data_IF_358865484160
#
_entry.id   IF_358865484160
#
_cell.length_a   1.000
_cell.length_b   1.000
_cell.length_c   1.000
_cell.angle_alpha   90.00
_cell.angle_beta   90.00
_cell.angle_gamma   90.00
#
_symmetry.space_group_name_H-M   'P 1'
#
loop_
_entity.id
_entity.type
_entity.pdbx_description
1 polymer ?
#
# COMPACT_ATOMS: atom_id res chain seq x y z
N UNK A 1 -20.42 -4.41 -20.13
CA UNK A 1 -20.87 -5.99 -19.12
C UNK A 1 -22.26 -6.42 -19.43
N UNK A 2 -22.80 -7.30 -19.51
CA UNK A 2 -24.04 -8.08 -19.44
C UNK A 2 -24.48 -8.80 -18.13
N UNK A 3 -25.51 -8.71 -17.85
CA UNK A 3 -26.33 -9.04 -16.34
C UNK A 3 -27.32 -9.93 -16.95
N UNK A 4 -28.01 -11.00 -16.75
CA UNK A 4 -28.88 -11.53 -17.11
C UNK A 4 -29.63 -11.16 -18.43
N UNK A 5 -28.48 -11.04 -19.48
CA UNK A 5 -28.95 -10.93 -21.33
C UNK A 5 -28.83 -9.43 -20.77
N UNK A 6 -29.15 -8.15 -20.21
CA UNK A 6 -29.15 -6.81 -20.41
C UNK A 6 -27.80 -6.60 -20.43
N UNK A 7 -27.82 -5.20 -21.47
CA UNK A 7 -26.21 -4.75 -21.18
C UNK A 7 -26.31 -3.51 -20.46
N UNK A 8 -25.73 -3.66 -19.07
CA UNK A 8 -25.17 -2.43 -18.59
C UNK A 8 -24.06 -1.60 -19.11
N UNK A 9 -23.63 -1.65 -20.14
CA UNK A 9 -22.50 -0.57 -20.40
C UNK A 9 -21.48 -0.89 -20.30
N UNK A 10 -20.09 -0.33 -20.31
CA UNK A 10 -18.77 -0.27 -19.62
C UNK A 10 -18.83 0.10 -18.44
N UNK A 11 -17.84 -1.18 -17.45
CA UNK A 11 -18.05 -1.12 -16.06
C UNK A 11 -16.33 -0.79 -16.01
N UNK A 12 -15.96 -0.31 -15.03
CA UNK A 12 -14.58 -0.91 -14.30
C UNK A 12 -14.88 -2.06 -13.47
N UNK A 13 -13.92 -3.21 -13.63
CA UNK A 13 -14.13 -4.16 -12.00
C UNK A 13 -12.90 -4.26 -11.31
N UNK A 14 -13.00 -4.32 -10.22
CA UNK A 14 -11.91 -4.28 -9.01
C UNK A 14 -12.14 -5.33 -8.46
N UNK A 15 -11.32 -6.50 -7.80
CA UNK A 15 -10.99 -7.01 -7.11
C UNK A 15 -10.92 -6.41 -5.34
N UNK A 16 -12.19 -6.92 -4.29
CA UNK A 16 -12.16 -6.00 -2.71
C UNK A 16 -10.86 -6.90 -1.79
N UNK A 17 -10.64 -5.81 -1.19
CA UNK A 17 -9.20 -6.53 -0.12
C UNK A 17 -9.35 -7.90 0.57
N UNK A 18 -10.18 -9.03 0.23
CA UNK A 18 -10.41 -10.03 0.63
C UNK A 18 -9.49 -11.26 -0.01
N UNK A 19 -9.93 -12.46 0.78
CA UNK A 19 -9.24 -13.49 0.51
C UNK A 19 -8.56 -13.98 -0.81
N UNK A 20 -10.30 -13.45 -1.48
CA UNK A 20 -10.36 -13.43 -2.94
C UNK A 20 -9.18 -13.09 -3.84
N UNK A 21 -8.58 -11.77 -3.64
CA UNK A 21 -7.60 -11.43 -4.18
C UNK A 21 -6.07 -11.85 -3.82
N UNK A 22 -6.23 -12.76 -2.64
CA UNK A 22 -4.68 -13.44 -2.20
C UNK A 22 -4.98 -14.64 -3.07
N UNK A 23 -6.24 -15.34 -3.42
CA UNK A 23 -6.19 -16.80 -4.01
C UNK A 23 -5.68 -16.82 -5.67
N UNK A 24 -6.59 -15.39 -6.17
CA UNK A 24 -6.50 -14.91 -7.11
C UNK A 24 -4.60 -14.30 -7.79
N UNK A 25 -4.17 -14.06 -7.11
CA UNK A 25 -2.47 -13.79 -7.27
C UNK A 25 -1.64 -15.17 -6.75
N UNK A 26 -2.29 -16.11 -6.36
CA UNK A 26 -1.37 -17.39 -5.21
C UNK A 26 -0.76 -16.89 -4.54
N UNK A 27 -1.16 -16.11 -3.46
CA UNK A 27 -0.34 -15.64 -2.24
C UNK A 27 -0.81 -16.33 -0.85
N UNK A 28 0.10 -16.58 -0.19
CA UNK A 28 -0.01 -16.88 1.17
C UNK A 28 -1.51 -16.27 1.90
N UNK A 29 -2.29 -16.68 2.73
CA UNK A 29 -3.08 -16.04 3.10
C UNK A 29 -2.17 -15.25 4.16
N UNK A 30 -2.64 -13.91 4.32
CA UNK A 30 -2.26 -13.07 5.04
C UNK A 30 -3.05 -11.88 4.97
N UNK A 31 -2.14 -10.72 5.88
CA UNK A 31 -3.91 -9.27 6.49
C UNK A 31 -3.63 -8.62 5.48
N UNK A 32 -4.33 -8.15 4.78
CA UNK A 32 -4.05 -6.91 3.68
C UNK A 32 -4.18 -5.27 5.13
N UNK A 33 -3.39 -4.25 4.81
CA UNK A 33 -3.76 -3.65 6.02
C UNK A 33 -3.81 -2.37 5.32
N UNK A 34 -4.22 -1.21 5.78
CA UNK A 34 -4.50 0.33 5.26
C UNK A 34 -4.27 1.18 6.72
N UNK A 35 -4.29 2.29 6.41
CA UNK A 35 -4.19 3.20 7.20
C UNK A 35 -5.68 4.20 7.59
N UNK A 36 -6.00 3.89 8.46
CA UNK A 36 -7.43 4.28 9.00
C UNK A 36 -7.95 5.47 8.57
N UNK A 37 -8.75 5.66 7.02
CA UNK A 37 -9.32 6.94 6.30
C UNK A 37 -9.75 7.63 6.96
N UNK A 38 -10.80 7.52 8.24
CA UNK A 38 -11.24 8.76 9.08
C UNK A 38 -10.67 9.55 10.05
N UNK A 39 -9.57 9.15 10.39
CA UNK A 39 -8.01 9.99 10.90
C UNK A 39 -7.33 10.90 10.16
N UNK A 40 -7.15 9.82 8.85
CA UNK A 40 -5.92 10.27 8.15
C UNK A 40 -6.20 11.64 7.50
N UNK A 41 -6.97 12.33 7.55
CA UNK A 41 -7.47 13.78 7.00
C UNK A 41 -6.97 14.58 7.53
N UNK A 42 -6.66 14.48 9.07
CA UNK A 42 -5.96 15.47 9.90
C UNK A 42 -4.64 15.59 9.73
N UNK A 43 -4.27 14.29 9.90
CA UNK A 43 -2.72 14.17 10.55
C UNK A 43 -2.25 12.34 9.96
N UNK A 44 -1.05 12.04 9.41
CA UNK A 44 -0.39 10.94 9.63
C UNK A 44 -0.49 10.24 10.38
N UNK A 45 0.13 11.33 12.05
CA UNK A 45 0.47 11.04 13.04
C UNK A 45 -0.65 10.61 14.10
N UNK A 46 -1.67 10.63 13.44
CA UNK A 46 -2.87 10.81 14.44
C UNK A 46 -3.71 9.20 13.68
N UNK A 47 -3.32 8.88 12.64
CA UNK A 47 -3.94 7.84 11.72
C UNK A 47 -3.32 6.90 13.07
N UNK A 48 -4.02 5.59 12.04
CA UNK A 48 -3.10 3.91 12.44
C UNK A 48 -3.49 2.83 11.80
N UNK A 49 -2.86 2.11 11.67
CA UNK A 49 -3.32 0.80 10.53
C UNK A 49 -4.20 -0.06 11.14
N UNK A 50 -5.03 -0.42 10.08
CA UNK A 50 -5.79 -1.70 10.19
C UNK A 50 -5.81 -2.66 9.61
N UNK A 51 -6.08 -4.14 9.66
CA UNK A 51 -6.53 -4.76 8.66
C UNK A 51 -7.84 -4.35 8.12
N UNK A 52 -8.18 -4.57 6.14
CA UNK A 52 -9.24 -5.76 6.10
C UNK A 52 -9.70 -6.50 6.87
N UNK A 53 -11.44 -6.56 7.10
CA UNK A 53 -12.07 -7.51 7.91
C UNK A 53 -11.19 -7.47 9.09
N UNK A 54 -11.28 -6.81 9.88
CA UNK A 54 -10.53 -6.54 11.62
C UNK A 54 -10.81 -8.22 12.12
N UNK A 55 -12.03 -7.95 12.18
CA UNK A 55 -12.73 -9.12 13.39
C UNK A 55 -12.03 -10.58 12.85
N UNK A 56 -12.44 -10.65 11.28
CA UNK A 56 -12.04 -12.19 11.05
C UNK A 56 -10.76 -12.21 10.97
N UNK A 57 -9.19 -11.09 11.15
CA UNK A 57 -8.17 -11.37 10.58
C UNK A 57 -8.20 -11.96 12.60
N UNK A 58 -8.47 -11.06 13.54
CA UNK A 58 -8.60 -10.86 15.01
C UNK A 58 -8.79 -12.60 15.56
N UNK A 59 -9.64 -13.10 15.21
CA UNK A 59 -10.02 -14.12 15.34
C UNK A 59 -9.36 -15.81 14.57
N UNK A 60 -8.83 -15.67 13.24
CA UNK A 60 -8.17 -16.20 12.37
C UNK A 60 -6.77 -16.34 13.05
N UNK A 61 -5.94 -15.55 13.03
CA UNK A 61 -4.77 -15.28 13.72
C UNK A 61 -3.90 -13.92 14.28
N UNK A 62 -4.27 -14.19 15.42
CA UNK A 62 -4.40 -13.05 16.05
C UNK A 62 -2.85 -12.16 16.15
N UNK A 63 -2.37 -13.45 16.40
CA UNK A 63 -0.32 -13.08 16.44
C UNK A 63 0.04 -12.57 14.87
N UNK A 64 -0.43 -13.39 13.78
CA UNK A 64 0.01 -12.58 12.88
C UNK A 64 -0.51 -11.12 12.55
N UNK A 65 -1.52 -11.16 12.65
CA UNK A 65 -2.10 -9.84 12.72
C UNK A 65 -1.50 -8.02 13.43
N UNK A 66 -1.47 -9.15 14.53
CA UNK A 66 -0.65 -8.07 15.30
C UNK A 66 0.59 -7.53 15.09
N UNK A 67 1.38 -8.50 14.18
CA UNK A 67 2.92 -8.69 13.70
C UNK A 67 2.92 -7.49 13.11
N UNK A 68 1.70 -7.56 11.89
CA UNK A 68 2.19 -6.96 10.97
C UNK A 68 1.99 -5.76 11.28
N UNK A 69 0.37 -5.51 11.72
CA UNK A 69 0.03 -4.06 12.55
C UNK A 69 1.53 -3.09 12.95
N UNK A 70 1.81 -4.04 13.72
CA UNK A 70 3.53 -3.36 14.50
C UNK A 70 4.11 -3.63 13.95
N UNK A 71 4.55 -3.56 12.56
CA UNK A 71 5.53 -3.73 11.98
C UNK A 71 5.36 -2.52 10.83
N UNK A 72 4.21 -2.22 10.70
CA UNK A 72 4.01 -0.68 9.87
C UNK A 72 3.95 0.20 10.96
N UNK A 73 3.43 0.28 12.00
CA UNK A 73 3.57 1.17 12.72
C UNK A 73 4.88 1.49 13.75
N UNK A 74 5.83 0.67 13.74
CA UNK A 74 7.26 0.98 13.90
C UNK A 74 7.55 1.93 13.40
N UNK A 75 7.41 1.17 11.52
CA UNK A 75 7.94 2.13 10.35
C UNK A 75 7.25 3.33 10.43
N UNK A 76 6.22 3.74 10.62
CA UNK A 76 5.54 5.04 10.50
C UNK A 76 5.93 5.67 11.29
N UNK A 77 6.35 5.47 13.02
CA UNK A 77 7.14 6.13 13.92
C UNK A 77 8.88 6.09 13.25
N UNK A 78 9.00 5.92 12.47
CA UNK A 78 10.64 5.64 12.14
C UNK A 78 11.20 5.48 13.12
N UNK A 79 11.16 4.31 13.49
CA UNK A 79 11.76 3.52 15.05
C UNK A 79 12.75 1.94 13.66
N UNK A 80 11.88 1.70 12.81
CA UNK A 80 12.83 1.12 11.76
C UNK A 80 12.98 1.21 10.42
N UNK A 81 14.16 0.64 9.76
CA UNK A 81 14.33 0.66 8.54
C UNK A 81 13.23 0.77 7.61
N UNK A 82 12.66 1.19 6.53
CA UNK A 82 12.09 0.51 5.26
C UNK A 82 12.27 -1.04 5.26
N UNK A 83 13.93 -1.40 4.54
CA UNK A 83 14.23 -2.72 4.42
C UNK A 83 14.03 -3.27 5.09
N UNK A 84 13.36 -3.11 6.50
CA UNK A 84 13.01 -4.25 7.54
C UNK A 84 11.64 -4.64 7.67
N UNK A 85 11.07 -4.04 6.76
CA UNK A 85 9.32 -3.95 7.12
C UNK A 85 8.80 -4.24 5.52
N UNK A 86 9.24 -4.12 4.69
CA UNK A 86 9.07 -4.06 3.51
C UNK A 86 9.90 -4.70 2.73
N UNK A 87 9.56 -4.97 1.46
CA UNK A 87 10.00 -6.33 0.36
C UNK A 87 10.31 -5.22 -0.66
N UNK A 88 11.16 -4.72 -0.44
CA UNK A 88 11.90 -3.40 -1.10
C UNK A 88 12.13 -3.36 -2.48
N UNK A 89 12.25 -4.45 -3.07
CA UNK A 89 12.29 -4.55 -4.71
C UNK A 89 10.55 -4.18 -5.26
N UNK A 90 9.96 -4.68 -4.59
CA UNK A 90 8.11 -4.89 -4.91
C UNK A 90 8.14 -3.09 -4.54
N UNK A 91 8.41 -2.74 -3.63
CA UNK A 91 7.90 -1.26 -3.01
C UNK A 91 8.71 -0.52 -3.92
N UNK A 92 9.91 -0.72 -4.38
CA UNK A 92 10.28 0.11 -5.41
C UNK A 92 9.83 0.41 -7.24
N UNK A 93 9.23 -0.97 -7.26
CA UNK A 93 8.60 -1.63 -8.30
C UNK A 93 7.59 -0.75 -8.34
N UNK A 94 6.34 -1.06 -7.73
CA UNK A 94 5.13 -0.34 -7.08
C UNK A 94 5.24 1.10 -7.38
N UNK A 95 6.37 2.62 -6.59
CA UNK A 95 6.32 3.73 -6.97
C UNK A 95 6.95 3.78 -8.30
N UNK A 96 8.20 3.21 -8.66
CA UNK A 96 8.36 3.37 -10.34
C UNK A 96 7.30 3.23 -11.44
N UNK A 97 6.36 2.52 -11.03
CA UNK A 97 5.56 2.03 -12.08
C UNK A 97 3.99 3.04 -11.90
N UNK A 98 3.89 3.44 -10.52
CA UNK A 98 2.99 5.04 -10.46
C UNK A 98 3.25 6.31 -10.91
N UNK A 99 4.67 6.53 -11.31
CA UNK A 99 5.56 7.18 -11.42
C UNK A 99 5.00 7.29 -13.06
N UNK A 100 5.32 5.82 -13.37
CA UNK A 100 5.48 6.13 -15.40
C UNK A 100 3.92 6.07 -15.35
N UNK A 101 3.17 5.67 -14.87
CA UNK A 101 1.59 5.69 -15.23
C UNK A 101 1.07 6.87 -14.61
N UNK A 102 2.08 8.04 -13.90
CA UNK A 102 0.90 8.91 -13.74
C UNK A 102 -0.11 8.36 -12.29
N UNK A 103 0.42 8.10 -11.94
CA UNK A 103 -0.98 7.28 -10.83
C UNK A 103 -0.77 7.53 -9.24
N UNK A 104 -0.12 8.79 -8.92
CA UNK A 104 0.21 9.33 -8.08
C UNK A 104 -0.64 9.29 -6.89
N UNK A 105 -2.26 9.19 -7.57
CA UNK A 105 -2.94 9.21 -6.11
C UNK A 105 -2.61 7.80 -5.06
N UNK A 106 -2.37 6.68 -5.93
CA UNK A 106 -2.25 5.46 -5.64
C UNK A 106 -0.81 5.38 -4.53
N UNK A 107 0.16 6.27 -4.46
CA UNK A 107 0.87 6.79 -3.21
C UNK A 107 0.53 7.24 -2.38
N UNK A 108 -0.60 7.61 -2.03
CA UNK A 108 -1.24 8.84 -1.30
C UNK A 108 -1.36 7.79 0.01
N UNK A 109 -0.99 7.95 1.07
CA UNK A 109 -1.20 7.02 2.55
C UNK A 109 -2.92 7.03 2.74
N UNK A 110 -3.58 7.67 2.06
CA UNK A 110 -4.95 7.24 2.21
C UNK A 110 -5.58 6.26 1.13
N UNK A 111 -4.72 6.02 -0.07
CA UNK A 111 -5.15 5.10 -1.00
C UNK A 111 -3.85 3.77 -0.94
N UNK A 112 -2.81 4.19 -0.55
CA UNK A 112 -2.17 3.02 -0.35
C UNK A 112 -2.54 2.13 0.77
N UNK A 113 -2.46 0.63 -0.36
CA UNK A 113 -2.46 -0.72 0.47
C UNK A 113 -1.55 -1.68 0.34
N UNK A 114 -1.37 -2.49 1.10
CA UNK A 114 -0.71 -2.96 1.84
C UNK A 114 -1.05 -4.82 2.33
N UNK A 115 0.01 -5.96 1.90
CA UNK A 115 -0.48 -7.29 2.02
C UNK A 115 0.86 -7.62 3.09
N UNK A 116 0.55 -8.46 3.81
CA UNK A 116 1.48 -8.76 5.20
C UNK A 116 2.22 -10.41 4.56
N UNK A 117 3.32 -10.52 3.67
CA UNK A 117 3.27 -11.74 3.67
C UNK A 117 3.64 -12.84 4.43
N UNK A 118 2.96 -13.71 5.31
CA UNK A 118 3.29 -14.61 6.26
C UNK A 118 4.66 -15.71 6.15
N UNK A 119 5.03 -16.08 4.88
CA UNK A 119 6.34 -16.43 4.24
C UNK A 119 7.64 -15.53 5.16
N UNK A 120 7.65 -14.79 3.77
CA UNK A 120 8.86 -13.98 3.95
C UNK A 120 8.49 -13.16 5.27
N UNK A 121 7.39 -12.76 5.71
CA UNK A 121 7.50 -11.86 6.79
C UNK A 121 7.68 -10.57 6.50
N UNK A 122 7.67 -9.99 5.29
CA UNK A 122 7.71 -8.76 4.88
C UNK A 122 6.35 -7.87 3.97
N UNK A 123 6.74 -6.71 4.69
CA UNK A 123 5.22 -6.39 3.77
C UNK A 123 5.33 -5.64 2.32
N UNK A 124 4.36 -5.83 1.62
CA UNK A 124 4.16 -5.77 -0.09
C UNK A 124 3.15 -4.72 -0.48
N UNK A 125 3.58 -3.58 -1.50
CA UNK A 125 2.19 -2.72 -2.05
C UNK A 125 1.57 -3.66 -2.31
N UNK A 126 -0.02 -2.95 -2.25
CA UNK A 126 -1.25 -3.42 -3.79
C UNK A 126 -1.22 -2.39 -4.69
N UNK A 127 -1.46 -2.65 -5.83
CA UNK A 127 -2.02 -1.84 -6.72
C UNK A 127 -3.38 -1.29 -6.55
N UNK A 128 -3.64 0.08 -6.34
CA UNK A 128 -5.18 0.49 -6.37
C UNK A 128 -5.28 2.14 -6.16
N UNK A 129 -6.22 2.34 -6.59
CA UNK A 129 -6.61 4.07 -6.70
C UNK A 129 -5.82 4.76 -7.51
N UNK A 130 -5.42 3.86 -8.47
CA UNK A 130 -4.40 4.56 -9.39
C UNK A 130 -4.77 5.50 -10.44
N UNK A 131 -6.09 6.54 -10.13
CA UNK A 131 -6.12 7.30 -11.11
C UNK A 131 -5.14 8.39 -11.14
N UNK A 132 -5.61 9.15 -12.48
CA UNK A 132 -4.98 10.68 -12.74
C UNK A 132 -5.28 11.46 -11.79
N UNK A 133 -4.03 12.17 -11.11
CA UNK A 133 -4.58 13.38 -9.90
C UNK A 133 -3.57 14.69 -11.22
N UNK A 134 -4.71 15.83 -11.59
CA UNK A 134 -3.75 16.77 -12.11
C UNK A 134 -3.21 17.81 -11.12
N UNK A 135 -4.09 17.61 -9.73
CA UNK A 135 -3.63 18.13 -9.11
C UNK A 135 -1.81 18.43 -8.49
N UNK A 136 -1.15 17.10 -8.44
CA UNK A 136 -0.43 16.30 -7.88
C UNK A 136 0.82 16.24 -9.48
N UNK A 137 1.09 17.76 -9.86
CA UNK A 137 1.82 17.63 -10.98
C UNK A 137 2.96 17.91 -11.31
N UNK A 138 3.58 17.53 -12.41
CA UNK A 138 4.15 18.00 -13.26
C UNK A 138 5.75 18.23 -12.88
N UNK A 139 6.47 17.11 -13.06
CA UNK A 139 7.47 16.65 -13.07
C UNK A 139 8.48 16.43 -11.40
N UNK A 140 7.65 15.85 -10.85
CA UNK A 140 8.12 15.22 -9.51
C UNK A 140 8.37 13.90 -9.63
N UNK A 141 9.49 12.96 -9.18
CA UNK A 141 9.21 11.79 -8.76
C UNK A 141 8.86 11.41 -7.63
N UNK A 142 8.13 9.96 -7.56
CA UNK A 142 7.55 9.80 -6.06
C UNK A 142 7.83 9.72 -4.85
N UNK A 143 9.04 9.51 -4.88
CA UNK A 143 9.63 9.97 -3.75
C UNK A 143 9.84 11.98 -3.09
N UNK A 144 9.37 12.69 -4.14
CA UNK A 144 8.93 13.97 -3.84
C UNK A 144 7.86 14.42 -3.43
N UNK A 145 6.85 13.21 -4.12
CA UNK A 145 5.33 12.98 -3.76
C UNK A 145 5.36 12.93 -2.18
N UNK A 146 6.06 11.37 -2.37
CA UNK A 146 6.04 10.56 -0.93
C UNK A 146 6.19 11.70 0.39
N UNK A 147 6.49 12.79 -0.02
CA UNK A 147 6.41 13.97 1.45
C UNK A 147 5.20 13.99 2.25
N UNK A 148 3.98 13.64 1.85
CA UNK A 148 2.77 12.69 2.44
C UNK A 148 3.14 11.81 3.44
N UNK A 149 4.22 10.77 2.56
CA UNK A 149 4.24 9.59 3.46
C UNK A 149 5.69 9.72 4.26
N UNK A 150 5.14 9.26 5.98
CA UNK A 150 6.09 9.77 6.71
C UNK A 150 7.72 8.98 6.67
N UNK A 151 8.14 9.26 5.13
CA UNK A 151 9.51 9.07 5.08
C UNK A 151 10.77 9.92 6.01
N UNK A 152 11.10 9.84 6.34
CA UNK A 152 12.17 10.57 6.91
C UNK A 152 13.68 10.72 6.70
N UNK A 153 14.31 11.99 6.67
CA UNK A 153 15.33 11.82 5.89
C UNK A 153 16.01 10.73 5.51
N UNK A 154 16.13 9.60 6.53
CA UNK A 154 17.11 8.34 6.39
C UNK A 154 16.43 7.71 5.58
N UNK A 155 14.92 7.65 5.35
CA UNK A 155 14.33 6.55 4.34
C UNK A 155 14.44 7.33 3.08
N UNK A 156 14.51 9.13 2.69
CA UNK A 156 14.72 9.23 1.76
C UNK A 156 15.84 9.13 0.71
N UNK A 157 17.13 8.62 1.58
CA UNK A 157 18.62 8.56 1.12
C UNK A 157 18.33 7.06 0.38
N UNK A 158 17.52 5.96 1.27
CA UNK A 158 17.34 4.44 0.89
C UNK A 158 16.77 4.73 -0.53
N UNK A 159 15.49 5.20 -0.40
CA UNK A 159 14.79 5.46 -2.18
C UNK A 159 15.54 5.51 -2.81
N UNK A 160 16.11 7.00 -2.87
CA UNK A 160 16.85 7.72 -3.77
C UNK A 160 17.77 6.59 -3.98
N UNK A 161 18.92 5.37 -3.35
CA UNK A 161 19.39 4.52 -3.89
C UNK A 161 18.70 3.19 -4.29
N UNK A 162 17.34 3.05 -4.06
CA UNK A 162 17.01 2.05 -4.68
C UNK A 162 16.35 2.51 -5.91
N UNK A 163 15.83 3.51 -6.07
CA UNK A 163 15.18 4.35 -7.34
C UNK A 163 16.04 4.38 -8.51
N UNK A 164 17.14 4.79 -8.25
CA UNK A 164 18.07 5.26 -8.89
C UNK A 164 18.63 3.94 -9.98
N UNK A 165 18.36 2.79 -9.60
CA UNK A 165 19.00 1.33 -9.71
C UNK A 165 18.02 0.62 -10.48
N UNK A 166 17.23 1.06 -10.58
CA UNK A 166 15.59 1.01 -11.57
C UNK A 166 15.49 2.37 -12.83
N UNK A 167 16.28 2.86 -13.15
CA UNK A 167 16.24 4.26 -13.74
C UNK A 167 17.89 4.26 -14.58
#
# INVERSE_FOLDING_TARGET
>A
MYVNGKNLGLYAFEEHFEQSLLENNNLPKGPILRFNEDYSWFNLYTTYVEPYQTDYWFEEDSALTQQAIYNIEQWRRGEVKTSSVFDVKKLATYFALTDVLWMHHAQSWKSIRFYYNPISKMIEPIGYDGHHNDFFIKNKLAIQLSSTLPLREVDRKYWTEYYRDWY
#
